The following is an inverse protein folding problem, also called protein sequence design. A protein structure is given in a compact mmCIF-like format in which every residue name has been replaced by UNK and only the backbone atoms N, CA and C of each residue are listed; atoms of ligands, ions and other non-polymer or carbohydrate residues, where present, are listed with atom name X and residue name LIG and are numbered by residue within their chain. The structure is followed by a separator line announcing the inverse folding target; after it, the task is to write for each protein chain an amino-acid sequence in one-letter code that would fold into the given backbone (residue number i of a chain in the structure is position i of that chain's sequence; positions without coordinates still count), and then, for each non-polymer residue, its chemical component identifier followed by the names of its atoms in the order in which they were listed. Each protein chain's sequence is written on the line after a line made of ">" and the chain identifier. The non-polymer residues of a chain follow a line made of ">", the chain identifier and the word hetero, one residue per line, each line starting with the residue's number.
data_IF_799358638341
#
_entry.id   IF_799358638341
#
_cell.length_a   1.000
_cell.length_b   1.000
_cell.length_c   1.000
_cell.angle_alpha   90.00
_cell.angle_beta   90.00
_cell.angle_gamma   90.00
#
_symmetry.space_group_name_H-M   'P 1'
#
loop_
_entity.id
_entity.type
_entity.pdbx_description
1 polymer ?
#
# COMPACT_ATOMS: atom_id res chain seq x y z
N UNK A 1 15.95 -11.25 1.90
CA UNK A 1 15.09 -10.74 0.78
C UNK A 1 13.85 -10.71 0.84
N UNK A 2 12.93 -9.62 1.51
CA UNK A 2 11.53 -9.20 1.14
C UNK A 2 11.09 -9.49 0.13
N UNK A 3 9.76 -10.03 -0.20
CA UNK A 3 9.21 -10.10 -1.20
C UNK A 3 8.85 -8.92 -2.07
N UNK A 4 8.55 -7.58 -1.20
CA UNK A 4 8.63 -6.46 -1.78
C UNK A 4 9.65 -5.54 -2.34
N UNK A 5 11.00 -5.94 -2.05
CA UNK A 5 12.45 -5.61 -2.73
C UNK A 5 12.65 -6.30 -4.12
N UNK A 6 12.52 -7.73 -3.87
CA UNK A 6 11.74 -8.19 -5.40
C UNK A 6 11.28 -7.34 -6.57
N UNK A 7 10.22 -7.18 -6.07
CA UNK A 7 9.42 -6.58 -6.93
C UNK A 7 9.62 -5.28 -7.38
N UNK A 8 10.35 -4.78 -6.71
CA UNK A 8 10.72 -3.20 -6.67
C UNK A 8 9.94 -2.78 -6.45
N UNK A 9 9.96 -1.41 -5.03
CA UNK A 9 8.77 -0.30 -4.38
C UNK A 9 8.60 0.31 -5.12
N UNK A 10 8.59 0.55 -6.37
CA UNK A 10 7.95 1.30 -7.22
C UNK A 10 6.90 0.71 -7.53
N UNK A 11 6.65 -0.45 -7.99
CA UNK A 11 6.03 -1.58 -8.70
C UNK A 11 4.82 -2.05 -7.86
N UNK A 12 4.38 -1.61 -6.75
CA UNK A 12 3.86 -2.45 -5.49
C UNK A 12 2.98 -0.90 -5.28
N UNK A 13 1.47 -1.23 -5.11
CA UNK A 13 0.33 -0.80 -4.60
C UNK A 13 -0.35 -1.09 -3.48
N UNK A 14 -0.95 -0.49 -2.33
CA UNK A 14 -1.66 -1.07 -1.98
C UNK A 14 -3.11 -0.39 -2.18
N UNK A 15 -4.05 -1.80 -2.01
CA UNK A 15 -5.75 -1.15 -2.33
C UNK A 15 -6.67 -1.68 -1.08
N UNK A 16 -7.88 -1.25 -0.89
CA UNK A 16 -9.24 -1.78 -0.09
C UNK A 16 -9.71 -2.64 -0.47
N UNK A 17 -9.37 -2.63 -1.91
CA UNK A 17 -10.75 -3.62 -2.50
C UNK A 17 -12.33 -3.67 -2.50
N UNK A 18 -12.62 -2.63 -1.91
CA UNK A 18 -13.90 -1.99 -1.79
C UNK A 18 -14.61 -2.18 -2.84
N UNK A 19 -16.13 -2.67 -2.90
CA UNK A 19 -16.58 -2.59 -1.82
C UNK A 19 -16.85 -4.67 -2.20
N UNK A 20 -15.93 -5.44 -2.42
CA UNK A 20 -15.65 -6.93 -2.06
C UNK A 20 -16.16 -7.43 -0.74
N UNK A 21 -16.60 -8.28 -0.68
CA UNK A 21 -16.65 -9.16 0.94
C UNK A 21 -15.17 -8.88 1.58
N UNK A 22 -14.16 -9.32 0.95
CA UNK A 22 -12.69 -9.36 1.40
C UNK A 22 -11.97 -8.19 1.76
N UNK A 23 -13.24 -7.64 1.13
CA UNK A 23 -12.44 -5.59 1.58
C UNK A 23 -11.57 -5.51 2.87
N UNK A 24 -10.62 -4.93 3.19
CA UNK A 24 -10.34 -3.81 4.35
C UNK A 24 -11.15 -2.90 4.86
N UNK A 25 -12.20 -2.37 3.93
CA UNK A 25 -13.28 -1.51 4.84
C UNK A 25 -14.12 -1.64 5.59
N UNK A 26 -14.42 -1.09 6.48
CA UNK A 26 -14.25 0.46 6.53
C UNK A 26 -13.29 0.44 7.67
N UNK A 27 -12.40 -0.85 7.77
CA UNK A 27 -10.99 -0.77 9.11
C UNK A 27 -9.79 -0.36 8.35
N UNK A 28 -9.79 0.29 7.17
CA UNK A 28 -8.28 0.35 5.68
C UNK A 28 -7.73 0.79 6.97
N UNK A 29 -7.69 1.87 7.51
CA UNK A 29 -5.96 2.33 8.28
C UNK A 29 -5.81 1.66 9.32
N UNK A 30 -6.85 0.42 10.00
CA UNK A 30 -5.75 -0.29 10.78
C UNK A 30 -5.50 -1.56 9.91
N UNK A 31 -6.33 -1.97 8.74
CA UNK A 31 -5.28 -2.91 7.71
C UNK A 31 -3.87 -2.55 7.67
N UNK A 32 -4.16 -1.08 6.78
CA UNK A 32 -2.70 -0.60 6.99
C UNK A 32 -1.81 -0.26 7.54
N UNK A 33 -1.98 -0.29 9.30
CA UNK A 33 -1.28 -0.31 9.82
C UNK A 33 -0.85 -1.52 9.85
N UNK A 34 -1.57 -2.51 10.38
CA UNK A 34 -1.05 -3.95 10.66
C UNK A 34 -0.28 -4.67 9.69
N UNK A 35 -0.41 -3.97 8.21
CA UNK A 35 0.34 -4.73 7.12
C UNK A 35 1.70 -4.31 6.96
N UNK A 36 1.92 -3.38 7.31
CA UNK A 36 2.82 -2.27 7.55
C UNK A 36 3.93 -1.78 9.04
N UNK A 37 3.68 -2.51 9.88
CA UNK A 37 3.94 -2.20 11.37
C UNK A 37 5.89 -2.85 11.25
N UNK A 38 6.26 -3.47 10.60
CA UNK A 38 7.60 -3.30 10.20
C UNK A 38 8.56 -2.93 8.92
N UNK A 39 7.55 -2.07 8.18
CA UNK A 39 7.89 -1.55 6.77
C UNK A 39 8.56 -0.03 7.70
N UNK A 40 9.42 0.52 7.27
CA UNK A 40 10.02 1.72 6.81
C UNK A 40 8.68 2.60 6.47
N UNK A 41 8.80 3.58 7.29
CA UNK A 41 8.12 4.75 7.03
C UNK A 41 7.92 5.32 5.38
N UNK A 42 9.07 5.56 4.77
CA UNK A 42 9.66 5.29 3.07
C UNK A 42 8.99 4.71 2.20
N UNK A 43 8.91 3.47 2.81
CA UNK A 43 8.69 2.34 2.09
C UNK A 43 7.17 1.80 1.80
N UNK A 44 6.63 2.53 3.15
CA UNK A 44 5.31 2.38 3.60
C UNK A 44 4.62 3.39 2.71
N UNK A 45 4.99 5.04 2.86
CA UNK A 45 4.07 6.19 1.86
C UNK A 45 4.32 6.20 0.16
N UNK A 46 5.49 5.53 0.14
CA UNK A 46 5.36 4.98 -1.58
C UNK A 46 4.24 4.21 -1.79
N UNK A 47 4.13 3.29 -0.63
CA UNK A 47 3.38 1.71 -1.50
C UNK A 47 1.55 1.80 -1.09
N UNK A 48 1.52 2.99 0.04
CA UNK A 48 0.11 3.16 0.42
C UNK A 48 -0.79 4.27 -0.15
N UNK A 49 0.25 4.97 -1.25
CA UNK A 49 -0.26 6.23 -2.31
C UNK A 49 0.41 6.64 -3.08
N UNK A 50 1.79 6.95 -2.82
CA UNK A 50 2.79 7.47 -3.76
C UNK A 50 3.14 7.17 -4.92
N UNK A 51 3.22 5.61 -5.12
CA UNK A 51 3.15 5.25 -6.09
C UNK A 51 1.77 5.44 -7.17
N UNK A 52 0.66 5.15 -6.65
CA UNK A 52 -0.84 5.72 -7.41
C UNK A 52 -0.25 7.00 -8.06
N UNK A 53 -0.38 7.58 -6.91
CA UNK A 53 0.00 9.43 -7.24
C UNK A 53 0.60 9.39 -8.66
N UNK A 54 1.71 9.34 -8.20
CA UNK A 54 2.63 8.97 -9.51
C UNK A 54 2.28 8.32 -10.61
N UNK A 55 1.65 7.25 -10.66
CA UNK A 55 1.00 6.38 -11.57
C UNK A 55 -0.21 7.19 -13.02
N UNK A 56 -0.81 8.05 -11.69
CA UNK A 56 -2.35 8.07 -12.23
C UNK A 56 -1.99 9.93 -12.46
N UNK A 57 -1.22 10.36 -12.25
CA UNK A 57 -0.76 11.90 -11.82
C UNK A 57 -1.85 12.45 -11.00
N UNK A 58 -1.98 12.36 -9.97
CA UNK A 58 -2.68 13.05 -9.07
C UNK A 58 -1.52 13.83 -7.63
N UNK A 59 -1.87 15.10 -7.96
CA UNK A 59 -1.24 16.31 -7.81
C UNK A 59 -2.31 17.55 -7.30
#
# INVERSE_FOLDING_TARGET
>A
MAARQRAGLRNIMWSTDYPHSDSTWPHSREALAEHFHDVPAEERALIAGGNAAALYHLG
#
